data_IF_967648722575
#
_entry.id   IF_967648722575
#
_cell.length_a   1.000
_cell.length_b   1.000
_cell.length_c   1.000
_cell.angle_alpha   90.00
_cell.angle_beta   90.00
_cell.angle_gamma   90.00
#
_symmetry.space_group_name_H-M   'P 1'
#
loop_
_entity.id
_entity.type
_entity.pdbx_description
1 polymer ?
#
# COMPACT_ATOMS: atom_id res chain seq x y z
N UNK A 1 14.13 -0.21 31.91
CA UNK A 1 14.23 -1.84 31.05
C UNK A 1 12.82 -2.17 30.91
N UNK A 2 12.27 -2.09 31.07
CA UNK A 2 10.80 -2.71 31.24
C UNK A 2 9.62 -1.48 29.89
N UNK A 3 9.65 0.02 30.16
CA UNK A 3 9.10 0.48 29.03
C UNK A 3 9.56 0.69 27.87
N UNK A 4 11.07 0.42 27.34
CA UNK A 4 11.41 0.33 26.14
C UNK A 4 11.13 -0.97 25.51
N UNK A 5 11.01 -2.22 25.76
CA UNK A 5 10.47 -3.62 25.42
C UNK A 5 8.83 -3.36 24.79
N UNK A 6 8.06 -2.85 25.54
CA UNK A 6 6.62 -2.52 25.11
C UNK A 6 6.41 -1.70 24.13
N UNK A 7 7.10 -0.55 23.78
CA UNK A 7 7.30 0.46 22.59
C UNK A 7 7.70 -0.34 21.90
N UNK A 8 8.80 -1.12 22.07
CA UNK A 8 9.40 -2.29 20.62
C UNK A 8 8.20 -2.61 19.97
N UNK A 9 7.49 -3.63 21.29
CA UNK A 9 6.53 -4.62 20.62
C UNK A 9 5.73 -4.05 20.24
N UNK A 10 5.23 -2.93 20.45
CA UNK A 10 4.01 -1.47 19.79
C UNK A 10 4.36 -1.50 18.19
N UNK A 11 5.94 -1.05 18.24
CA UNK A 11 5.91 -0.43 17.02
C UNK A 11 6.20 -1.44 15.94
N UNK A 12 6.94 -3.17 16.60
CA UNK A 12 6.86 -4.17 15.60
C UNK A 12 5.38 -4.31 14.64
N UNK A 13 3.93 -4.48 16.32
CA UNK A 13 3.31 -4.99 15.71
C UNK A 13 2.05 -4.24 15.12
N UNK A 14 2.26 -3.09 15.01
CA UNK A 14 1.89 -1.88 14.24
C UNK A 14 2.70 -1.86 12.46
N UNK A 15 4.05 -2.62 12.52
CA UNK A 15 4.48 -2.24 10.93
C UNK A 15 4.16 -3.77 10.56
N UNK A 16 3.84 -4.89 11.17
CA UNK A 16 3.40 -6.02 10.49
C UNK A 16 2.07 -5.98 10.27
N UNK A 17 0.89 -5.19 11.08
CA UNK A 17 -0.05 -4.65 10.51
C UNK A 17 -0.33 -4.25 9.25
N UNK A 18 0.64 -3.39 9.38
CA UNK A 18 0.77 -2.41 8.30
C UNK A 18 1.15 -3.68 6.62
N UNK A 19 1.94 -4.37 7.11
CA UNK A 19 2.95 -4.99 6.05
C UNK A 19 1.86 -6.24 5.61
N UNK A 20 1.07 -6.77 6.58
CA UNK A 20 0.02 -7.92 6.17
C UNK A 20 -1.28 -6.82 5.42
N UNK A 21 -1.49 -5.90 5.89
CA UNK A 21 -2.55 -4.93 5.13
C UNK A 21 -2.08 -4.51 3.29
N UNK A 22 -0.48 -3.85 3.59
CA UNK A 22 -0.48 -3.90 2.04
C UNK A 22 -0.46 -4.94 1.02
N UNK A 23 -0.02 -6.19 1.58
CA UNK A 23 0.12 -7.48 1.37
C UNK A 23 -1.15 -7.78 0.38
N UNK A 24 -2.52 -7.77 1.38
CA UNK A 24 -3.65 -7.67 0.79
C UNK A 24 -4.11 -6.66 0.14
N UNK A 25 -3.56 -5.23 -0.33
CA UNK A 25 -3.98 -4.40 -1.20
C UNK A 25 -3.42 -4.31 -2.17
N UNK A 26 -1.93 -4.91 -2.00
CA UNK A 26 -1.38 -5.23 -3.67
C UNK A 26 -2.32 -5.28 -4.82
N UNK A 27 -2.52 -6.78 -4.91
CA UNK A 27 -3.40 -7.38 -5.87
C UNK A 27 -4.29 -6.37 -5.95
N UNK A 28 -5.37 -5.98 -5.54
CA UNK A 28 -6.33 -4.95 -5.39
C UNK A 28 -6.13 -3.35 -6.25
N UNK A 29 -5.08 -3.25 -5.99
CA UNK A 29 -4.23 -2.13 -6.50
C UNK A 29 -3.91 -2.08 -7.95
N UNK A 30 -3.29 -3.72 -8.25
CA UNK A 30 -2.93 -3.88 -9.65
C UNK A 30 -4.00 -4.34 -10.42
N UNK A 31 -4.78 -4.55 -9.68
CA UNK A 31 -6.37 -5.03 -10.14
C UNK A 31 -6.84 -3.48 -10.82
N UNK A 32 -7.66 -2.44 -10.36
CA UNK A 32 -7.32 -1.23 -10.47
C UNK A 32 -7.08 -0.48 -11.31
N UNK A 33 -5.44 -1.08 -11.25
CA UNK A 33 -4.60 0.22 -12.63
C UNK A 33 -4.79 -0.83 -13.91
N UNK A 34 -4.85 -1.52 -14.12
CA UNK A 34 -5.82 -2.58 -15.23
C UNK A 34 -7.32 -2.14 -15.67
N UNK A 35 -7.95 -1.69 -14.81
CA UNK A 35 -8.94 -1.30 -15.47
C UNK A 35 -8.89 -0.19 -15.09
N UNK A 36 -8.51 0.98 -15.23
CA UNK A 36 -8.29 1.98 -15.36
C UNK A 36 -7.34 2.15 -16.75
N UNK A 37 -6.33 1.52 -17.08
CA UNK A 37 -5.57 1.52 -17.75
C UNK A 37 -5.87 0.94 -19.40
N UNK A 38 -6.59 -0.05 -19.16
CA UNK A 38 -7.89 -0.59 -20.03
C UNK A 38 -8.64 0.47 -20.69
N UNK A 39 -9.32 1.01 -19.67
CA UNK A 39 -10.96 1.72 -19.71
C UNK A 39 -10.36 3.32 -20.11
N UNK A 40 -9.29 3.81 -19.90
CA UNK A 40 -8.50 5.71 -19.40
C UNK A 40 -7.63 6.03 -20.18
N UNK A 41 -6.76 4.52 -20.56
CA UNK A 41 -5.49 4.86 -20.62
C UNK A 41 -4.19 5.10 -20.00
N UNK A 42 -3.09 4.57 -20.64
CA UNK A 42 -2.16 5.16 -19.52
C UNK A 42 -1.84 6.81 -18.78
N UNK A 43 -1.75 7.23 -19.46
CA UNK A 43 -1.91 9.33 -19.54
C UNK A 43 -3.36 9.36 -18.72
N UNK A 44 -3.86 8.82 -18.46
CA UNK A 44 -4.98 9.59 -17.93
C UNK A 44 -4.96 9.59 -16.24
N UNK A 45 -5.32 10.96 -15.97
CA UNK A 45 -4.95 11.07 -14.33
C UNK A 45 -5.32 10.52 -13.46
N UNK A 46 -6.71 10.06 -13.68
CA UNK A 46 -7.06 8.32 -12.89
C UNK A 46 -5.82 7.36 -12.69
N UNK A 47 -5.70 6.54 -13.84
CA UNK A 47 -4.42 6.02 -13.70
C UNK A 47 -3.36 6.12 -13.25
N UNK A 48 -2.90 7.29 -13.79
CA UNK A 48 -2.04 8.07 -12.58
C UNK A 48 -2.14 8.28 -11.40
N UNK A 49 -3.02 8.38 -10.98
CA UNK A 49 -3.52 8.72 -9.30
C UNK A 49 -3.02 7.13 -8.58
N UNK A 50 -4.11 6.58 -9.63
CA UNK A 50 -3.93 5.14 -8.86
C UNK A 50 -2.28 4.88 -9.11
N UNK A 51 -1.77 5.03 -9.77
CA UNK A 51 0.02 4.30 -10.04
C UNK A 51 0.82 5.03 -9.16
N UNK A 52 0.32 6.26 -8.61
CA UNK A 52 0.96 7.19 -7.58
C UNK A 52 0.94 6.43 -5.45
N UNK A 53 -0.72 6.35 -5.79
CA UNK A 53 -0.97 5.38 -4.50
C UNK A 53 -0.23 4.18 -4.47
N UNK A 54 -0.13 3.27 -5.68
CA UNK A 54 0.44 2.47 -5.46
C UNK A 54 2.22 2.14 -4.66
N UNK A 55 2.37 3.23 -6.03
CA UNK A 55 3.93 3.25 -5.31
C UNK A 55 4.09 3.78 -4.05
N UNK A 56 3.43 4.75 -3.53
CA UNK A 56 3.44 4.90 -2.12
C UNK A 56 2.60 4.03 -1.01
N UNK A 57 2.81 2.93 -1.20
CA UNK A 57 2.17 1.88 -0.40
C UNK A 57 2.90 0.67 -0.39
N UNK A 58 4.32 0.91 -1.36
CA UNK A 58 5.57 0.32 -1.65
C UNK A 58 6.70 1.09 -1.13
N UNK A 59 6.44 2.12 -0.79
CA UNK A 59 7.74 2.82 -0.36
C UNK A 59 7.79 2.88 1.96
#
# INVERSE_FOLDING_TARGET
MKISISQQFSTIVLLYYFQVRYTEAEPLHLEAINIFREGLGENHSHTQTVYRNYRGMLS
#
